data_IF_468471363162
#
_entry.id   IF_468471363162
#
_cell.length_a   1.000
_cell.length_b   1.000
_cell.length_c   1.000
_cell.angle_alpha   90.00
_cell.angle_beta   90.00
_cell.angle_gamma   90.00
#
_symmetry.space_group_name_H-M   'P 1'
#
loop_
_entity.id
_entity.type
_entity.pdbx_description
1 polymer ?
#
# COMPACT_ATOMS: atom_id res chain seq x y z
N UNK A 1 12.79 62.01 -5.64
CA UNK A 1 12.36 61.03 -6.90
C UNK A 1 12.31 59.38 -6.48
N UNK A 2 13.81 59.12 -6.34
CA UNK A 2 14.73 57.91 -6.17
C UNK A 2 13.68 56.81 -4.47
N UNK A 3 13.61 57.75 -3.43
CA UNK A 3 13.13 57.04 -2.69
C UNK A 3 11.48 56.39 -2.59
N UNK A 4 10.71 56.60 -3.09
CA UNK A 4 9.16 56.90 -3.37
C UNK A 4 9.43 55.73 -5.04
N UNK A 5 9.95 55.61 -5.34
CA UNK A 5 10.50 54.74 -6.77
C UNK A 5 10.30 53.42 -5.91
N UNK A 6 11.43 53.53 -4.50
CA UNK A 6 11.71 52.00 -3.96
C UNK A 6 10.76 51.36 -3.07
N UNK A 7 10.40 52.70 -2.13
CA UNK A 7 8.60 52.20 -1.66
C UNK A 7 7.46 51.69 -3.07
N UNK A 8 6.94 52.12 -3.85
CA UNK A 8 6.09 52.37 -4.61
C UNK A 8 6.91 50.56 -5.36
N UNK A 9 7.88 49.95 -5.85
CA UNK A 9 8.48 48.52 -6.22
C UNK A 9 8.51 47.56 -5.14
N UNK A 10 8.59 47.82 -3.94
CA UNK A 10 8.41 47.17 -2.66
C UNK A 10 6.80 46.81 -2.38
N UNK A 11 5.76 47.79 -2.31
CA UNK A 11 4.47 48.04 -2.40
C UNK A 11 3.73 47.06 -3.52
N UNK A 12 4.26 46.96 -5.07
CA UNK A 12 4.16 46.14 -6.01
C UNK A 12 4.31 44.69 -6.13
N UNK A 13 5.65 44.29 -5.29
CA UNK A 13 6.47 43.01 -5.33
C UNK A 13 5.37 42.27 -4.09
N UNK A 14 5.30 42.80 -2.89
CA UNK A 14 4.37 42.47 -2.13
C UNK A 14 3.67 42.11 -2.11
N UNK A 15 2.21 43.24 -3.44
CA UNK A 15 0.82 42.48 -3.63
C UNK A 15 0.92 41.44 -4.63
N UNK A 16 2.02 41.10 -5.22
CA UNK A 16 2.12 40.33 -6.56
C UNK A 16 2.54 39.24 -5.46
N UNK A 17 3.25 39.05 -4.91
CA UNK A 17 3.46 37.56 -4.20
C UNK A 17 2.18 37.85 -3.38
N UNK A 18 1.55 38.01 -2.81
CA UNK A 18 0.12 38.14 -2.22
C UNK A 18 -1.36 37.29 -2.58
N UNK A 19 -1.00 38.29 -4.22
CA UNK A 19 -2.03 37.55 -5.03
C UNK A 19 -1.28 35.90 -5.65
N UNK A 20 -0.08 35.46 -6.00
CA UNK A 20 0.22 34.84 -6.02
C UNK A 20 -0.15 33.81 -4.98
N UNK A 21 0.04 33.95 -3.87
CA UNK A 21 0.03 32.92 -2.75
C UNK A 21 -1.55 32.88 -2.47
N UNK A 22 -2.39 34.18 -2.44
CA UNK A 22 -4.05 33.41 -2.48
C UNK A 22 -4.40 32.35 -4.14
N UNK A 23 -3.44 32.95 -5.22
CA UNK A 23 -4.11 31.96 -6.25
C UNK A 23 -3.75 30.19 -6.08
N UNK A 24 -2.40 30.39 -5.53
CA UNK A 24 -1.99 28.89 -5.35
C UNK A 24 -3.11 28.49 -4.31
N UNK A 25 -3.37 28.91 -3.16
CA UNK A 25 -4.31 28.64 -2.03
C UNK A 25 -6.08 28.15 -2.91
N UNK A 26 -6.08 28.91 -3.62
CA UNK A 26 -7.79 28.83 -4.48
C UNK A 26 -7.03 27.09 -5.36
N UNK A 27 -6.09 27.11 -5.91
CA UNK A 27 -5.74 26.12 -6.91
C UNK A 27 -5.28 24.80 -6.07
N UNK A 28 -5.11 24.91 -4.86
CA UNK A 28 -4.78 24.08 -3.99
C UNK A 28 -5.64 23.02 -3.32
N UNK A 29 -7.05 24.17 -3.50
CA UNK A 29 -8.16 23.96 -2.65
C UNK A 29 -9.45 23.52 -3.60
N UNK A 30 -9.01 23.93 -4.78
CA UNK A 30 -10.15 23.31 -5.87
C UNK A 30 -9.07 21.95 -6.26
N UNK A 31 -7.80 21.21 -6.26
CA UNK A 31 -7.54 20.10 -6.28
C UNK A 31 -7.93 19.27 -5.72
N UNK A 32 -9.31 19.18 -5.40
CA UNK A 32 -9.84 18.04 -4.63
C UNK A 32 -8.96 16.48 -5.39
N UNK A 33 -8.20 16.38 -4.25
CA UNK A 33 -7.21 14.95 -4.32
C UNK A 33 -8.32 14.02 -4.97
N UNK A 34 -8.04 12.64 -5.56
CA UNK A 34 -8.95 11.28 -5.98
C UNK A 34 -8.88 11.19 -4.58
N UNK A 35 -10.63 10.95 -4.27
CA UNK A 35 -11.34 9.85 -3.37
C UNK A 35 -10.61 9.27 -2.39
N UNK A 36 -10.79 8.58 -1.27
CA UNK A 36 -10.27 7.75 -0.67
C UNK A 36 -11.58 6.49 -1.11
N UNK A 37 -11.93 5.54 -1.70
CA UNK A 37 -12.88 4.38 -1.58
C UNK A 37 -12.61 3.34 -1.10
N UNK A 38 -13.23 3.37 0.53
CA UNK A 38 -13.94 2.40 1.48
C UNK A 38 -13.67 1.04 0.75
N UNK A 39 -13.20 -0.43 1.19
CA UNK A 39 -13.64 -1.48 1.07
C UNK A 39 -14.61 -1.92 1.32
N UNK A 40 -15.81 -2.42 1.06
CA UNK A 40 -16.24 -3.16 1.77
C UNK A 40 -15.44 -4.63 2.74
N UNK A 41 -15.86 -4.56 4.66
CA UNK A 41 -15.56 -5.39 5.07
C UNK A 41 -15.85 -6.75 4.59
N UNK A 42 -15.56 -7.89 4.45
CA UNK A 42 -16.48 -8.93 4.02
C UNK A 42 -16.18 -9.85 5.42
N UNK A 43 -17.40 -9.46 6.11
CA UNK A 43 -17.50 -9.86 7.60
C UNK A 43 -18.27 -11.41 7.41
N UNK A 44 -17.41 -12.56 7.18
CA UNK A 44 -17.89 -13.47 6.39
C UNK A 44 -18.16 -14.68 7.93
N UNK A 45 -19.58 -14.23 8.21
CA UNK A 45 -20.21 -14.80 9.25
C UNK A 45 -20.93 -16.25 8.77
N UNK A 46 -20.19 -17.45 8.59
CA UNK A 46 -20.28 -18.29 7.85
C UNK A 46 -21.48 -19.39 9.44
N UNK A 47 -22.25 -19.41 9.28
CA UNK A 47 -23.53 -20.01 10.46
C UNK A 47 -23.57 -21.31 9.33
N UNK A 48 -22.80 -22.20 9.44
CA UNK A 48 -22.58 -23.45 8.46
C UNK A 48 -23.83 -24.60 9.67
N UNK A 49 -25.18 -24.65 8.91
CA UNK A 49 -25.82 -25.61 9.99
C UNK A 49 -25.79 -26.64 9.03
N UNK A 50 -25.11 -27.61 9.55
CA UNK A 50 -24.49 -28.60 8.67
C UNK A 50 -25.97 -29.80 9.58
N UNK A 51 -26.53 -30.24 8.01
CA UNK A 51 -27.22 -31.41 8.17
C UNK A 51 -27.08 -32.45 7.64
N UNK A 52 -27.05 -33.18 8.77
CA UNK A 52 -26.71 -34.82 8.83
C UNK A 52 -27.40 -35.73 7.85
N UNK A 53 -27.05 -36.02 7.04
CA UNK A 53 -27.54 -37.15 6.10
C UNK A 53 -26.70 -38.61 6.68
N UNK A 54 -27.41 -39.65 7.06
CA UNK A 54 -27.00 -40.97 7.10
C UNK A 54 -27.00 -41.64 5.97
N UNK A 55 -25.87 -41.94 5.74
CA UNK A 55 -25.74 -43.56 5.23
C UNK A 55 -24.34 -44.55 5.38
N UNK A 56 -25.14 -45.80 5.90
CA UNK A 56 -24.63 -47.03 6.13
C UNK A 56 -23.73 -47.91 5.01
N UNK A 57 -22.56 -48.00 5.11
CA UNK A 57 -22.37 -49.59 4.93
C UNK A 57 -20.56 -49.76 5.01
N UNK A 58 -20.16 -50.44 5.53
CA UNK A 58 -19.85 -51.81 6.24
C UNK A 58 -18.33 -52.44 5.25
N UNK A 59 -17.91 -52.70 6.73
CA UNK A 59 -16.70 -53.60 6.39
C UNK A 59 -15.59 -54.19 5.92
N UNK A 60 -14.12 -54.04 6.46
CA UNK A 60 -13.29 -55.36 6.89
C UNK A 60 -12.05 -54.79 7.57
N UNK A 61 -11.68 -55.83 8.65
CA UNK A 61 -10.70 -55.90 9.06
C UNK A 61 -8.81 -55.95 8.51
N UNK A 62 -8.20 -54.94 9.67
CA UNK A 62 -6.74 -55.19 9.37
C UNK A 62 -5.96 -54.54 11.27
N UNK A 63 -5.60 -55.45 11.59
CA UNK A 63 -5.33 -55.59 13.22
C UNK A 63 -3.77 -55.29 12.88
N UNK A 64 -3.32 -54.45 14.09
CA UNK A 64 -1.89 -53.94 14.16
C UNK A 64 -1.93 -53.27 15.33
N UNK A 65 -1.49 -53.97 16.30
CA UNK A 65 -1.19 -53.46 17.92
C UNK A 65 1.02 -52.29 17.56
N UNK A 66 0.50 -51.55 18.86
CA UNK A 66 1.53 -50.98 19.14
C UNK A 66 1.08 -49.23 20.33
N UNK A 67 0.73 -49.39 21.62
CA UNK A 67 1.02 -48.25 22.16
C UNK A 67 1.88 -47.86 22.45
N UNK A 68 2.29 -46.71 22.63
CA UNK A 68 2.41 -45.62 23.79
C UNK A 68 2.11 -44.49 23.69
N UNK A 69 1.63 -44.59 25.21
CA UNK A 69 0.93 -42.78 25.55
C UNK A 69 2.14 -41.85 25.91
N UNK A 70 1.78 -40.51 25.49
CA UNK A 70 3.17 -39.36 26.08
C UNK A 70 1.98 -38.55 26.23
N UNK A 71 0.98 -38.15 27.23
CA UNK A 71 0.64 -36.85 27.16
C UNK A 71 1.62 -35.88 27.62
N UNK A 72 1.92 -34.61 26.87
CA UNK A 72 2.46 -33.51 27.08
C UNK A 72 1.67 -32.53 26.77
N UNK A 73 1.11 -32.08 28.05
CA UNK A 73 0.40 -30.61 28.10
C UNK A 73 1.80 -29.72 28.15
N UNK A 74 1.15 -28.94 26.62
CA UNK A 74 2.02 -27.66 26.70
C UNK A 74 1.07 -27.13 26.52
N UNK A 75 0.34 -26.12 26.98
CA UNK A 75 -0.36 -24.72 27.38
C UNK A 75 0.26 -23.82 26.27
N UNK A 76 -0.03 -23.81 25.39
CA UNK A 76 0.22 -22.88 24.37
C UNK A 76 -0.81 -21.36 24.30
N UNK A 77 -0.17 -20.95 24.59
CA UNK A 77 -0.85 -19.45 24.54
C UNK A 77 -1.10 -18.98 23.22
N UNK A 78 -1.95 -19.74 22.49
CA UNK A 78 -2.47 -19.65 20.95
C UNK A 78 -2.48 -18.02 20.60
N UNK A 79 -1.26 -17.59 20.31
CA UNK A 79 -1.72 -16.09 19.70
C UNK A 79 -2.22 -16.02 18.39
N UNK A 80 -3.17 -15.12 18.02
CA UNK A 80 -4.42 -14.80 17.33
C UNK A 80 -3.21 -14.66 16.24
N UNK A 81 -4.30 -16.08 15.18
CA UNK A 81 -3.61 -16.32 14.25
C UNK A 81 -3.90 -15.32 13.44
N UNK A 82 -3.00 -14.18 12.28
CA UNK A 82 -3.05 -12.98 11.65
C UNK A 82 -4.20 -13.78 10.30
N UNK A 83 -5.15 -13.45 10.28
CA UNK A 83 -5.54 -13.87 8.55
C UNK A 83 -5.43 -13.10 7.66
N UNK A 84 -4.38 -13.35 6.78
CA UNK A 84 -3.91 -12.17 6.29
C UNK A 84 -5.10 -12.41 4.79
N UNK A 85 -5.75 -11.37 4.21
CA UNK A 85 -7.28 -11.46 3.67
C UNK A 85 -6.79 -10.51 2.42
N UNK A 86 -6.09 -9.75 2.19
CA UNK A 86 -5.64 -9.06 1.25
C UNK A 86 -5.13 -10.36 0.04
N UNK A 87 -5.31 -9.78 -1.25
CA UNK A 87 -4.77 -10.91 -2.40
C UNK A 87 -3.08 -10.60 -2.06
N UNK A 88 -2.77 -11.67 -1.60
CA UNK A 88 -1.06 -12.02 -1.95
C UNK A 88 -0.60 -12.05 -3.50
N UNK A 89 1.09 -11.81 -3.08
CA UNK A 89 1.39 -11.65 -4.83
C UNK A 89 2.89 -11.90 -4.40
N UNK A 90 3.81 -12.12 -5.40
CA UNK A 90 5.45 -12.20 -5.07
C UNK A 90 5.95 -11.20 -5.91
N UNK A 91 6.86 -10.19 -5.88
CA UNK A 91 7.75 -9.70 -6.26
C UNK A 91 8.87 -9.61 -6.10
N UNK A 92 9.56 -8.86 -6.82
CA UNK A 92 11.50 -8.51 -6.29
C UNK A 92 11.79 -7.35 -5.07
N UNK A 93 12.65 -7.58 -4.35
CA UNK A 93 13.47 -6.55 -4.40
C UNK A 93 14.25 -6.08 -4.66
N UNK A 94 15.16 -5.30 -4.43
CA UNK A 94 16.07 -4.41 -4.76
C UNK A 94 17.46 -5.34 -5.69
N UNK A 95 17.35 -6.66 -4.68
CA UNK A 95 18.76 -7.71 -5.02
C UNK A 95 18.17 -8.82 -5.35
N UNK A 96 17.14 -8.38 -5.79
CA UNK A 96 15.86 -9.69 -6.90
C UNK A 96 15.94 -11.22 -6.29
N UNK A 97 15.57 -10.97 -4.71
CA UNK A 97 15.23 -11.52 -3.70
C UNK A 97 13.69 -11.38 -3.93
N UNK A 98 12.99 -12.64 -4.01
CA UNK A 98 11.36 -12.78 -3.85
C UNK A 98 10.99 -12.42 -2.41
N UNK A 99 9.88 -11.83 -2.51
CA UNK A 99 8.99 -10.78 -1.57
C UNK A 99 7.37 -11.11 -1.24
N UNK A 100 7.22 -11.96 -0.74
CA UNK A 100 5.82 -11.72 -0.87
C UNK A 100 4.74 -10.19 0.06
N UNK A 101 3.76 -10.04 0.04
CA UNK A 101 3.31 -8.96 0.37
C UNK A 101 2.45 -9.59 2.07
N UNK A 102 2.42 -10.65 1.88
CA UNK A 102 2.37 -12.01 3.05
C UNK A 102 3.53 -11.85 4.48
N UNK A 103 4.61 -11.32 3.91
CA UNK A 103 5.68 -11.13 4.87
C UNK A 103 5.57 -9.98 5.88
N UNK A 104 4.90 -9.48 5.05
CA UNK A 104 4.58 -7.97 6.12
C UNK A 104 3.00 -7.86 7.04
N UNK A 105 2.79 -9.35 7.28
CA UNK A 105 1.94 -9.28 8.07
C UNK A 105 1.71 -8.53 9.46
N UNK A 106 1.04 -8.17 10.28
CA UNK A 106 1.06 -7.77 11.60
C UNK A 106 1.67 -6.18 11.21
N UNK A 107 1.73 -5.46 10.50
CA UNK A 107 2.13 -4.01 10.20
C UNK A 107 1.05 -3.34 9.25
N UNK A 108 0.42 -2.39 9.28
CA UNK A 108 -0.12 -1.43 8.60
C UNK A 108 0.50 -1.50 7.09
N UNK A 109 -0.34 -1.50 6.23
CA UNK A 109 0.39 -2.02 4.73
C UNK A 109 0.02 -0.75 4.04
N UNK A 110 0.89 0.25 3.25
CA UNK A 110 0.52 1.09 1.72
C UNK A 110 1.39 0.67 1.02
N UNK A 111 0.35 0.06 0.46
CA UNK A 111 0.88 -0.39 -1.15
C UNK A 111 0.53 0.92 -2.53
N UNK A 112 1.72 1.46 -3.33
CA UNK A 112 1.35 2.22 -4.46
C UNK A 112 2.16 1.50 -5.30
N UNK A 113 1.35 1.26 -6.49
CA UNK A 113 1.41 0.88 -7.76
C UNK A 113 2.52 2.31 -8.67
N UNK A 114 3.20 2.03 -9.53
CA UNK A 114 4.04 3.41 -10.39
C UNK A 114 4.71 2.81 -11.32
N UNK A 115 5.23 4.10 -12.28
CA UNK A 115 6.06 3.51 -13.43
C UNK A 115 7.13 4.89 -13.42
N UNK A 116 8.17 4.69 -13.48
CA UNK A 116 9.02 6.33 -14.49
C UNK A 116 8.49 6.57 -15.43
N UNK A 117 7.49 5.95 -16.45
CA UNK A 117 7.05 7.22 -17.36
C UNK A 117 5.48 7.66 -16.83
N UNK A 118 5.18 6.97 -16.14
CA UNK A 118 3.88 8.11 -15.41
C UNK A 118 4.32 9.20 -15.01
N UNK A 119 3.94 10.32 -15.23
CA UNK A 119 4.23 12.09 -14.96
C UNK A 119 3.57 11.87 -13.63
N UNK A 120 2.20 11.48 -13.16
CA UNK A 120 1.58 11.40 -12.26
C UNK A 120 2.19 10.99 -10.66
N UNK A 121 2.63 9.48 -11.41
CA UNK A 121 3.33 8.98 -9.78
C UNK A 121 4.64 9.92 -9.45
N UNK A 122 5.19 10.36 -10.52
CA UNK A 122 6.25 11.59 -10.03
C UNK A 122 6.16 12.40 -9.51
N UNK A 123 4.78 12.81 -9.83
CA UNK A 123 4.38 14.06 -8.69
C UNK A 123 3.73 13.66 -7.31
N UNK A 124 3.84 12.30 -6.37
CA UNK A 124 3.15 12.21 -5.57
C UNK A 124 4.56 11.51 -4.72
N UNK A 125 5.73 10.83 -5.40
CA UNK A 125 6.19 10.40 -4.62
C UNK A 125 7.08 11.63 -3.54
N UNK A 126 7.38 12.35 -3.88
CA UNK A 126 7.84 13.38 -2.77
C UNK A 126 6.73 13.28 -1.53
N UNK A 127 5.94 12.84 -1.38
CA UNK A 127 4.71 12.64 -0.19
C UNK A 127 4.70 11.59 -0.16
N UNK A 128 4.92 10.48 -0.75
CA UNK A 128 5.52 9.24 -0.28
C UNK A 128 6.21 9.19 1.01
N UNK A 129 7.50 10.08 0.07
CA UNK A 129 9.03 9.85 0.97
C UNK A 129 8.83 10.49 1.99
N UNK A 130 8.04 11.67 2.38
CA UNK A 130 8.06 12.35 3.32
C UNK A 130 6.88 11.64 4.50
N UNK A 131 5.73 11.15 4.26
CA UNK A 131 5.09 9.84 4.87
C UNK A 131 5.62 8.91 5.16
N UNK A 132 6.52 8.06 4.49
CA UNK A 132 7.72 6.85 5.00
C UNK A 132 8.31 7.70 5.80
N UNK A 133 9.25 8.53 6.19
CA UNK A 133 9.84 9.28 7.36
C UNK A 133 8.76 9.27 8.44
N UNK A 134 7.68 10.09 8.39
CA UNK A 134 6.70 10.12 9.44
C UNK A 134 5.99 9.61 9.94
N UNK A 135 6.11 8.09 9.18
CA UNK A 135 5.05 6.90 10.06
C UNK A 135 5.86 5.43 9.37
N UNK A 136 7.53 5.29 10.94
CA UNK A 136 7.58 4.47 10.82
C UNK A 136 7.48 2.88 10.91
N UNK A 137 5.99 2.82 11.35
CA UNK A 137 5.45 1.36 11.87
C UNK A 137 4.68 1.27 10.86
N UNK A 138 4.52 2.11 9.52
CA UNK A 138 3.66 1.79 8.51
C UNK A 138 4.59 1.23 7.42
N UNK A 139 4.60 -0.01 7.16
CA UNK A 139 5.30 -0.50 5.71
C UNK A 139 4.52 0.00 4.64
N UNK A 140 5.74 0.70 3.75
CA UNK A 140 5.27 0.95 2.22
C UNK A 140 5.75 -0.18 1.09
N UNK A 141 5.16 -0.48 0.50
CA UNK A 141 5.70 -1.35 -0.04
C UNK A 141 5.44 -0.88 -1.63
N UNK A 142 6.69 0.34 -2.55
CA UNK A 142 6.39 0.95 -3.45
C UNK A 142 6.26 -0.19 -4.90
N UNK A 143 5.15 -0.52 -5.68
CA UNK A 143 5.43 -1.59 -6.55
C UNK A 143 5.49 -0.94 -8.01
N UNK A 144 6.78 -1.02 -8.68
CA UNK A 144 7.06 -0.92 -9.86
C UNK A 144 6.39 -1.45 -10.57
N UNK A 145 5.81 -1.13 -11.67
CA UNK A 145 5.49 -2.41 -12.74
C UNK A 145 6.52 -2.47 -13.88
N UNK A 146 6.96 -3.57 -13.90
CA UNK A 146 8.66 -3.38 -14.44
C UNK A 146 8.30 -4.56 -15.71
N UNK A 147 7.93 -4.20 -16.93
CA UNK A 147 7.44 -5.49 -17.99
C UNK A 147 8.48 -5.32 -18.76
N UNK A 148 9.89 -5.06 -18.26
CA UNK A 148 11.18 -5.79 -19.19
C UNK A 148 11.84 -4.68 -20.30
N UNK A 149 10.74 -3.99 -20.81
CA UNK A 149 10.98 -3.38 -22.04
C UNK A 149 10.98 -1.99 -21.73
N UNK A 150 9.98 -1.26 -21.48
CA UNK A 150 9.12 0.05 -21.24
C UNK A 150 9.75 0.55 -19.92
N UNK A 151 9.73 -0.43 -18.98
CA UNK A 151 10.20 0.15 -17.68
C UNK A 151 10.62 -1.69 -17.20
N UNK A 152 12.26 -1.10 -16.72
CA UNK A 152 13.04 -1.92 -16.11
C UNK A 152 13.27 -2.01 -14.94
N UNK A 153 13.82 -2.68 -14.06
CA UNK A 153 14.71 -2.27 -12.66
C UNK A 153 15.45 -1.43 -12.75
N UNK A 154 16.51 -1.28 -13.85
CA UNK A 154 16.93 -0.41 -14.06
C UNK A 154 16.83 0.90 -14.17
N UNK A 155 15.70 0.91 -14.85
CA UNK A 155 15.57 2.31 -14.83
C UNK A 155 14.81 2.92 -13.94
N UNK A 156 13.99 2.34 -13.20
CA UNK A 156 13.23 2.34 -12.04
C UNK A 156 14.21 2.82 -10.74
N UNK A 157 15.60 1.71 -10.19
CA UNK A 157 16.10 2.33 -9.68
C UNK A 157 17.07 3.16 -9.88
N UNK A 158 17.33 3.23 -10.89
CA UNK A 158 18.01 4.96 -11.53
C UNK A 158 17.18 5.95 -10.72
N UNK A 159 16.03 5.88 -11.16
CA UNK A 159 15.20 6.96 -11.07
C UNK A 159 14.74 7.34 -9.74
N UNK A 160 14.96 6.39 -8.42
CA UNK A 160 14.59 6.69 -7.32
C UNK A 160 15.88 7.18 -6.53
N UNK A 161 17.57 6.57 -7.03
CA UNK A 161 18.89 7.39 -6.46
C UNK A 161 18.82 8.26 -6.77
N UNK A 162 18.37 8.82 -8.40
CA UNK A 162 18.71 10.09 -8.82
C UNK A 162 17.51 11.31 -7.54
N UNK A 163 16.59 10.37 -7.37
CA UNK A 163 15.71 11.53 -6.80
C UNK A 163 16.23 11.54 -4.71
N UNK A 164 16.81 10.96 -4.79
CA UNK A 164 17.21 10.42 -3.16
C UNK A 164 16.10 9.76 -2.32
N UNK A 165 14.78 8.92 -2.92
CA UNK A 165 13.75 8.75 -2.57
C UNK A 165 14.63 7.18 -1.52
N UNK A 166 14.14 7.03 -0.08
CA UNK A 166 14.19 5.96 0.70
C UNK A 166 13.84 4.88 0.77
N UNK A 167 11.87 5.27 0.60
CA UNK A 167 11.55 4.30 0.69
C UNK A 167 11.90 2.96 -0.08
N UNK A 168 11.02 1.62 0.36
CA UNK A 168 11.40 0.31 -0.13
C UNK A 168 10.59 0.07 -1.41
N UNK A 169 11.66 -0.39 -2.66
CA UNK A 169 11.18 -0.26 -3.96
C UNK A 169 10.57 -1.60 -4.09
N UNK A 170 9.58 -2.45 -4.65
CA UNK A 170 10.03 -3.70 -5.50
C UNK A 170 9.50 -3.69 -6.54
N UNK A 171 9.49 -4.92 -7.52
CA UNK A 171 9.31 -4.85 -9.03
C UNK A 171 8.47 -5.95 -9.07
N UNK A 172 7.06 -5.95 -10.00
CA UNK A 172 6.43 -6.31 -10.30
C UNK A 172 6.65 -7.18 -11.86
N UNK A 173 7.56 -8.00 -11.84
CA UNK A 173 8.42 -8.70 -13.46
C UNK A 173 7.03 -9.30 -13.92
N UNK A 174 6.70 -9.89 -13.64
CA UNK A 174 5.43 -10.56 -14.09
C UNK A 174 4.08 -10.25 -14.08
N UNK A 175 3.73 -9.11 -13.38
CA UNK A 175 2.53 -8.42 -13.35
C UNK A 175 1.61 -8.76 -12.59
N UNK A 176 1.71 -9.74 -11.44
CA UNK A 176 1.20 -10.83 -10.74
C UNK A 176 0.59 -9.57 -10.11
N UNK A 177 0.63 -8.68 -9.32
CA UNK A 177 0.89 -7.97 -8.50
C UNK A 177 -0.17 -6.96 -8.98
N UNK A 178 -0.10 -6.63 -9.78
CA UNK A 178 -0.80 -5.46 -10.38
C UNK A 178 -2.20 -6.36 -11.08
N UNK A 179 -2.09 -7.20 -11.36
CA UNK A 179 -3.74 -7.89 -11.63
C UNK A 179 -4.05 -8.97 -10.10
N UNK A 180 -3.39 -8.95 -9.21
CA UNK A 180 -4.05 -9.67 -8.04
C UNK A 180 -4.68 -8.01 -7.22
N UNK A 181 -4.57 -7.22 -7.46
CA UNK A 181 -5.19 -5.74 -7.06
C UNK A 181 -6.20 -5.04 -8.02
N UNK A 182 -6.39 -5.16 -9.35
CA UNK A 182 -7.02 -5.28 -9.87
C UNK A 182 -6.68 -3.36 -10.40
N UNK A 183 -5.32 -3.62 -10.80
CA UNK A 183 -4.55 -2.42 -11.40
C UNK A 183 -4.93 -2.04 -13.07
N UNK A 184 -5.43 -0.89 -13.26
CA UNK A 184 -5.75 -0.64 -14.76
C UNK A 184 -5.14 0.23 -14.68
N UNK A 185 -4.29 1.41 -14.08
CA UNK A 185 -3.94 2.56 -14.49
C UNK A 185 -2.98 3.11 -13.44
N UNK A 186 -2.01 4.14 -13.21
CA UNK A 186 -1.36 4.70 -12.31
C UNK A 186 -1.35 5.98 -12.08
N UNK A 187 -0.76 6.16 -10.90
CA UNK A 187 -0.66 5.71 -9.78
C UNK A 187 -2.34 4.91 -9.28
N UNK A 188 -1.90 4.12 -8.50
CA UNK A 188 -3.02 3.47 -7.57
C UNK A 188 -2.74 2.90 -6.68
N UNK A 189 -2.91 3.01 -5.59
CA UNK A 189 -2.69 3.25 -3.60
C UNK A 189 -3.64 2.17 -2.83
N UNK A 190 -3.24 1.34 -2.25
CA UNK A 190 -3.76 0.52 -1.53
C UNK A 190 -3.64 0.48 -0.14
N UNK A 191 -4.39 0.61 1.21
CA UNK A 191 -4.38 0.97 2.58
C UNK A 191 -4.79 -0.20 3.04
N UNK A 192 -3.52 -0.85 3.62
CA UNK A 192 -4.04 -2.36 4.30
C UNK A 192 -4.03 -2.17 5.99
N UNK A 193 -4.78 -3.01 6.64
CA UNK A 193 -4.79 -2.84 8.18
C UNK A 193 -3.51 -3.80 8.57
N UNK A 194 -3.09 -3.84 10.09
CA UNK A 194 -2.19 -4.49 10.67
C UNK A 194 -2.79 -6.16 10.59
N UNK A 195 -4.32 -6.47 10.19
CA UNK A 195 -4.97 -7.81 10.42
C UNK A 195 -4.62 -8.31 9.21
N UNK A 196 -4.01 -7.53 7.95
CA UNK A 196 -4.19 -7.92 6.95
C UNK A 196 -5.35 -7.82 5.85
N UNK A 197 -6.41 -6.74 6.33
CA UNK A 197 -7.53 -6.32 5.44
C UNK A 197 -7.05 -5.57 4.62
N UNK A 198 -7.77 -5.37 3.27
CA UNK A 198 -7.90 -3.90 2.53
C UNK A 198 -8.76 -3.01 3.03
N UNK A 199 -9.15 -1.57 3.62
CA UNK A 199 -9.59 -0.88 3.86
C UNK A 199 -9.73 0.02 3.03
N UNK A 200 -8.78 1.00 2.18
CA UNK A 200 -9.44 1.45 1.46
C UNK A 200 -7.94 1.34 0.12
N UNK A 201 -8.52 2.31 -1.04
CA UNK A 201 -8.10 2.66 -2.51
C UNK A 201 -7.98 4.19 -2.55
N UNK A 202 -7.27 4.40 -3.34
CA UNK A 202 -7.38 5.64 -4.33
C UNK A 202 -6.68 5.46 -6.00
N UNK A 203 -7.23 5.43 -6.50
CA UNK A 203 -7.17 5.56 -8.08
C UNK A 203 -6.47 6.50 -8.68
N UNK A 204 -5.61 7.02 -9.81
CA UNK A 204 -4.90 8.19 -9.40
C UNK A 204 -3.82 9.04 -8.21
N UNK A 205 -3.70 9.87 -8.84
CA UNK A 205 -2.42 10.44 -7.96
C UNK A 205 -3.29 11.25 -6.60
N UNK A 206 -2.61 11.00 -5.65
CA UNK A 206 -2.53 11.57 -4.26
C UNK A 206 -1.95 12.56 -3.87
N UNK A 207 -2.80 13.16 -2.57
CA UNK A 207 -1.24 14.24 -2.24
C UNK A 207 -1.22 14.29 -0.75
N UNK A 208 -0.07 14.50 0.21
CA UNK A 208 -0.04 14.08 1.40
C UNK A 208 -1.21 13.90 2.28
N UNK A 209 -2.00 15.09 2.47
CA UNK A 209 -3.27 14.83 3.10
C UNK A 209 -3.97 14.19 2.74
N UNK A 210 -4.27 13.85 1.29
CA UNK A 210 -5.24 11.83 1.34
C UNK A 210 -4.15 10.78 1.71
N UNK A 211 -2.88 10.75 1.66
CA UNK A 211 -2.19 9.99 2.39
C UNK A 211 -2.47 9.39 3.46
N UNK A 212 -1.91 10.55 4.42
CA UNK A 212 -2.07 10.87 5.42
C UNK A 212 -3.77 10.45 6.24
N UNK A 213 -4.47 10.32 5.53
CA UNK A 213 -5.81 10.20 5.74
C UNK A 213 -6.34 8.80 5.36
N UNK A 214 -5.43 7.71 4.65
CA UNK A 214 -5.66 6.80 4.21
C UNK A 214 -4.63 6.22 5.17
N UNK A 215 -3.32 6.33 5.63
CA UNK A 215 -2.87 5.87 6.60
C UNK A 215 -3.21 5.86 8.11
N UNK A 216 -3.87 6.92 8.76
CA UNK A 216 -5.23 6.87 9.72
C UNK A 216 -6.03 5.63 10.12
N UNK A 217 -6.93 5.42 8.91
CA UNK A 217 -7.67 4.65 8.57
C UNK A 217 -6.97 2.86 8.92
N UNK A 218 -5.86 2.83 8.67
CA UNK A 218 -5.04 0.96 8.67
C UNK A 218 -4.42 1.55 10.18
N UNK A 219 -4.31 2.42 10.61
CA UNK A 219 -3.63 2.44 12.19
C UNK A 219 -3.87 2.82 13.41
N UNK A 220 -5.60 2.60 13.30
CA UNK A 220 -6.23 3.33 14.94
C UNK A 220 -6.46 1.94 15.16
#
# INVERSE_FOLDING_TARGET
MKKYIKIITAIVVLSLLVSCTALYNKLASEYEGVNLETLPHSSSSSTSTAKATTSTSSTTSGQGTGTTSSTVNNGSGKEPEIVFSAPDFVVLDIDGNQVKLSDFAGKPIVINFWATWCGYCKQEMPDFQAAYEKYPNVQFVMVNATDGEYETMASATSYINKNNYTFPVFFDTTGQAERAYGVTGFPTTFFIDANGTPVAQARGMINMATLEKGIAMITD
#
